data_IF_471560081490
#
_entry.id   IF_471560081490
#
_cell.length_a   1.000
_cell.length_b   1.000
_cell.length_c   1.000
_cell.angle_alpha   90.00
_cell.angle_beta   90.00
_cell.angle_gamma   90.00
#
_symmetry.space_group_name_H-M   'P 1'
#
loop_
_entity.id
_entity.type
_entity.pdbx_description
1 polymer ?
#
# COMPACT_ATOMS: atom_id res chain seq x y z
N UNK A 1 15.14 -2.58 3.34
CA UNK A 1 13.76 -3.02 3.01
C UNK A 1 13.39 -2.37 1.75
N UNK A 2 12.94 -2.91 0.47
CA UNK A 2 12.78 -2.68 -0.66
C UNK A 2 12.30 -3.50 -1.11
N UNK A 3 11.45 -2.38 -2.52
CA UNK A 3 9.74 -3.40 -3.17
C UNK A 3 10.58 -2.76 -4.68
N UNK A 4 9.96 -3.94 -5.68
CA UNK A 4 10.26 -3.09 -7.52
C UNK A 4 9.00 -4.20 -8.27
N UNK A 5 8.53 -3.34 -8.55
CA UNK A 5 7.36 -3.88 -9.65
C UNK A 5 6.63 -2.38 -10.53
N UNK A 6 5.42 -2.98 -10.90
CA UNK A 6 4.60 -2.38 -11.99
C UNK A 6 3.49 -1.13 -11.56
N UNK A 7 3.08 -0.04 -11.49
CA UNK A 7 2.63 0.65 -10.80
C UNK A 7 0.82 0.65 -11.52
N UNK A 8 0.22 0.10 -10.39
CA UNK A 8 -1.42 0.64 -10.14
C UNK A 8 -1.53 2.19 -9.85
N UNK A 9 -2.48 3.09 -10.50
CA UNK A 9 -2.44 4.00 -10.48
C UNK A 9 -4.14 4.36 -10.00
N UNK A 10 -4.31 5.41 -8.77
CA UNK A 10 -5.21 5.26 -8.32
C UNK A 10 -5.78 7.09 -8.24
N UNK A 11 -7.18 7.55 -8.06
CA UNK A 11 -7.60 8.93 -7.87
C UNK A 11 -7.53 9.17 -6.54
N UNK A 12 -7.84 10.25 -5.82
CA UNK A 12 -7.75 11.02 -4.95
C UNK A 12 -9.00 10.28 -4.21
N UNK A 13 -8.78 10.44 -2.53
CA UNK A 13 -10.45 9.85 -1.87
C UNK A 13 -10.73 8.07 -1.95
N UNK A 14 -9.53 7.68 -2.07
CA UNK A 14 -9.65 6.25 -2.75
C UNK A 14 -10.30 5.63 -0.59
N UNK A 15 -11.73 5.20 -0.55
CA UNK A 15 -11.66 4.91 0.61
C UNK A 15 -11.94 3.56 0.87
N UNK A 16 -11.95 2.84 2.43
CA UNK A 16 -12.06 1.76 2.53
C UNK A 16 -13.38 0.77 1.86
N UNK A 17 -14.33 1.47 2.15
CA UNK A 17 -15.01 0.76 0.73
C UNK A 17 -14.65 0.19 -0.54
N UNK A 18 -14.08 1.05 -0.77
CA UNK A 18 -13.78 0.68 -2.46
C UNK A 18 -12.46 -0.30 -2.06
N UNK A 19 -11.51 -0.06 -1.18
CA UNK A 19 -10.40 -1.30 -1.34
C UNK A 19 -11.13 -2.32 -0.90
N UNK A 20 -12.30 -2.41 -0.25
CA UNK A 20 -12.87 -3.81 0.39
C UNK A 20 -14.60 -3.38 0.54
N UNK A 21 -14.98 -3.65 -0.09
CA UNK A 21 -16.37 -3.17 0.11
C UNK A 21 -16.99 -4.04 1.43
N UNK A 22 -18.02 -3.92 1.91
CA UNK A 22 -18.54 -3.93 3.39
C UNK A 22 -19.37 -5.27 3.07
N UNK A 23 -19.96 -5.69 1.69
CA UNK A 23 -20.59 -6.80 1.35
C UNK A 23 -19.54 -7.86 1.86
N UNK A 24 -18.32 -7.74 1.54
CA UNK A 24 -17.60 -9.20 1.76
C UNK A 24 -16.89 -9.61 2.70
N UNK A 25 -17.44 -8.41 4.04
CA UNK A 25 -17.14 -8.37 5.05
C UNK A 25 -17.29 -9.33 6.53
N UNK A 26 -18.42 -10.67 5.46
CA UNK A 26 -18.40 -12.01 6.66
C UNK A 26 -17.78 -12.88 6.30
N UNK A 27 -16.43 -12.61 6.44
CA UNK A 27 -15.50 -13.70 6.43
C UNK A 27 -14.30 -12.97 7.36
N UNK A 28 -13.43 -13.71 7.71
CA UNK A 28 -12.04 -12.64 8.55
C UNK A 28 -11.05 -13.62 7.47
N UNK A 29 -11.49 -14.22 6.76
CA UNK A 29 -10.26 -15.08 6.16
C UNK A 29 -9.58 -13.88 4.91
N UNK A 30 -8.07 -13.40 5.22
CA UNK A 30 -7.39 -12.37 4.60
C UNK A 30 -7.57 -13.48 3.02
N UNK A 31 -7.50 -14.56 2.60
CA UNK A 31 -6.75 -14.67 1.42
C UNK A 31 -8.18 -14.89 0.55
N UNK A 32 -9.53 -15.22 0.89
CA UNK A 32 -10.71 -14.85 0.79
C UNK A 32 -11.61 -12.98 0.27
N UNK A 33 -10.70 -12.12 1.16
CA UNK A 33 -11.10 -11.19 1.08
C UNK A 33 -10.30 -10.23 -0.17
N UNK A 34 -9.11 -11.01 -0.15
CA UNK A 34 -8.42 -9.94 -1.11
C UNK A 34 -8.53 -10.31 -2.65
N UNK A 35 -9.35 -11.86 -2.82
CA UNK A 35 -9.47 -12.09 -3.74
C UNK A 35 -10.67 -10.90 -4.25
N UNK A 36 -11.27 -9.72 -3.55
CA UNK A 36 -12.16 -8.68 -3.94
C UNK A 36 -11.35 -7.35 -3.83
N UNK A 37 -10.03 -7.29 -3.49
CA UNK A 37 -9.33 -5.93 -3.62
C UNK A 37 -10.03 -5.04 -4.21
N UNK A 38 -10.46 -4.42 -4.20
CA UNK A 38 -10.14 -3.15 -5.40
C UNK A 38 -11.22 -3.46 -6.05
N UNK A 39 -11.74 -4.49 -5.78
CA UNK A 39 -12.90 -5.00 -7.15
C UNK A 39 -14.12 -3.72 -7.36
N UNK A 40 -14.55 -2.53 -6.37
CA UNK A 40 -15.58 -1.77 -7.41
C UNK A 40 -14.46 -0.21 -7.59
N UNK A 41 -13.92 -0.34 -7.80
CA UNK A 41 -12.62 0.78 -9.05
C UNK A 41 -11.70 -0.26 -10.11
N UNK A 42 -11.14 -1.17 -9.93
CA UNK A 42 -10.75 -1.80 -10.44
C UNK A 42 -10.42 -3.38 -10.50
N UNK A 43 -11.31 -4.13 -10.71
CA UNK A 43 -12.11 -5.65 -11.05
C UNK A 43 -10.66 -6.66 -11.49
N UNK A 44 -10.15 -5.77 -11.95
CA UNK A 44 -8.70 -6.68 -13.09
C UNK A 44 -7.40 -6.33 -12.04
N UNK A 45 -7.21 -5.80 -10.40
CA UNK A 45 -6.35 -5.49 -10.15
C UNK A 45 -6.12 -6.73 -9.81
N UNK A 46 -6.46 -7.65 -9.13
CA UNK A 46 -5.89 -9.36 -8.42
C UNK A 46 -5.88 -9.87 -9.46
N UNK A 47 -5.89 -9.81 -10.65
CA UNK A 47 -5.78 -10.95 -11.80
C UNK A 47 -4.28 -10.46 -12.23
N UNK A 48 -3.68 -8.88 -11.85
CA UNK A 48 -2.90 -8.36 -12.58
C UNK A 48 -1.77 -8.61 -11.49
N UNK A 49 -2.36 -8.04 -10.32
CA UNK A 49 -1.24 -7.64 -9.49
C UNK A 49 0.05 -8.78 -9.33
N UNK A 50 1.23 -8.65 -9.13
CA UNK A 50 2.26 -9.54 -8.80
C UNK A 50 3.36 -9.00 -7.61
N UNK A 51 3.60 -9.89 -7.05
CA UNK A 51 4.27 -9.45 -5.45
C UNK A 51 5.56 -8.41 -6.23
N UNK A 52 5.72 -7.64 -5.05
CA UNK A 52 6.32 -6.23 -5.48
C UNK A 52 5.68 -5.27 -6.08
N UNK A 53 4.87 -5.63 -6.67
CA UNK A 53 3.84 -4.05 -7.29
C UNK A 53 4.11 -3.22 -6.54
N UNK A 54 3.48 -1.80 -7.04
CA UNK A 54 3.20 -0.57 -6.21
C UNK A 54 1.75 0.02 -6.86
N UNK A 55 1.17 0.51 -5.62
CA UNK A 55 0.06 0.66 -5.95
C UNK A 55 0.42 2.67 -5.73
N UNK A 56 0.01 3.55 -6.27
CA UNK A 56 0.00 4.90 -6.13
C UNK A 56 -1.36 5.90 -6.43
N UNK A 57 -1.13 6.44 -5.26
CA UNK A 57 -2.88 7.47 -5.09
C UNK A 57 -2.67 8.76 -4.98
N UNK A 58 -3.47 9.36 -4.54
CA UNK A 58 -3.85 10.70 -4.65
C UNK A 58 -3.90 11.06 -2.81
N UNK A 59 -4.96 12.21 -2.66
CA UNK A 59 -5.03 12.74 -1.58
C UNK A 59 -5.93 11.96 -0.89
N UNK A 60 -5.90 11.69 0.79
CA UNK A 60 -6.50 10.63 1.54
C UNK A 60 -6.86 9.70 1.19
N UNK A 61 -5.57 8.42 0.99
CA UNK A 61 -6.03 7.10 0.87
C UNK A 61 -6.45 6.73 1.91
N UNK A 62 -7.26 5.37 1.62
CA UNK A 62 -8.04 4.87 3.26
C UNK A 62 -9.02 5.76 4.12
N UNK A 63 -9.77 6.69 3.43
CA UNK A 63 -10.70 7.24 4.10
C UNK A 63 -11.74 6.49 4.78
N UNK A 64 -12.95 7.11 5.18
CA UNK A 64 -14.23 6.65 5.17
C UNK A 64 -14.13 5.33 6.40
N UNK A 65 -14.96 4.76 6.83
CA UNK A 65 -15.06 3.99 7.66
C UNK A 65 -13.48 3.43 8.40
N UNK A 66 -13.18 2.99 9.86
CA UNK A 66 -12.10 2.39 10.03
C UNK A 66 -12.14 0.81 10.09
N UNK A 67 -11.51 0.43 8.77
CA UNK A 67 -11.47 -1.11 8.69
C UNK A 67 -10.35 -1.66 8.82
N UNK A 68 -10.17 -2.56 9.36
CA UNK A 68 -8.41 -3.29 9.50
C UNK A 68 -8.57 -4.09 8.14
N UNK A 69 -9.25 -4.95 7.62
CA UNK A 69 -8.66 -5.93 6.50
C UNK A 69 -8.56 -5.01 4.93
N UNK A 70 -8.97 -3.61 4.97
CA UNK A 70 -8.53 -2.91 4.45
C UNK A 70 -6.90 -2.50 3.74
N UNK A 71 -6.05 -2.10 4.70
CA UNK A 71 -4.29 -2.98 4.42
C UNK A 71 -4.00 -4.18 4.09
N UNK A 72 -4.80 -4.72 4.81
CA UNK A 72 -4.65 -6.50 4.97
C UNK A 72 -4.92 -7.14 3.60
N UNK A 73 -5.98 -6.34 2.80
CA UNK A 73 -6.19 -7.59 1.79
C UNK A 73 -5.18 -6.96 0.43
N UNK A 74 -4.66 -5.45 0.56
CA UNK A 74 -4.00 -4.68 -0.15
C UNK A 74 -2.39 -5.93 -0.36
N UNK A 75 -1.68 -5.90 1.32
CA UNK A 75 -0.67 -7.07 1.46
C UNK A 75 -1.22 -8.62 0.78
N UNK A 76 -2.19 -9.16 0.92
CA UNK A 76 -2.22 -10.39 0.80
C UNK A 76 -1.95 -10.21 -0.89
N UNK A 77 -2.88 -9.24 -1.77
CA UNK A 77 -2.79 -9.18 -2.86
C UNK A 77 -0.96 -9.57 -3.56
N UNK A 78 -0.18 -9.18 -2.52
CA UNK A 78 1.14 -8.92 -3.19
C UNK A 78 1.49 -7.52 -3.40
N UNK A 79 0.95 -6.32 -3.13
CA UNK A 79 1.38 -5.09 -2.79
C UNK A 79 2.77 -4.94 -2.24
N UNK A 80 3.95 -4.50 -2.63
CA UNK A 80 4.89 -4.07 -1.99
C UNK A 80 4.81 -2.65 -1.27
N UNK A 81 3.79 -1.78 -2.01
CA UNK A 81 3.81 -0.84 -1.23
C UNK A 81 3.06 0.22 -1.82
N UNK A 82 2.53 1.48 -1.22
CA UNK A 82 1.28 2.35 -1.69
C UNK A 82 2.00 3.44 -1.54
N UNK A 83 2.04 4.40 -2.55
CA UNK A 83 2.96 5.86 -2.38
C UNK A 83 1.37 6.23 -2.46
N UNK A 84 0.89 7.70 -1.96
CA UNK A 84 -0.36 8.44 -2.35
C UNK A 84 0.74 9.76 -1.61
N UNK A 85 -0.36 11.07 -1.78
CA UNK A 85 0.14 12.68 -1.49
C UNK A 85 -0.58 12.17 -0.07
N UNK A 86 -1.13 11.34 0.50
CA UNK A 86 -1.31 11.50 2.06
C UNK A 86 -2.49 10.27 2.00
N UNK A 87 -2.37 10.03 3.41
CA UNK A 87 -3.38 8.38 4.10
C UNK A 87 -3.69 9.69 4.94
N UNK A 88 -5.59 8.77 5.22
CA UNK A 88 -5.96 9.04 6.23
C UNK A 88 -5.47 7.96 7.55
N UNK A 89 -5.68 9.20 8.76
CA UNK A 89 -4.59 8.71 9.82
C UNK A 89 -4.81 7.07 10.11
N UNK A 90 -6.42 7.01 10.01
CA UNK A 90 -6.51 5.29 10.36
C UNK A 90 -5.90 4.20 10.00
N UNK A 91 -5.69 4.92 9.04
CA UNK A 91 -5.65 3.47 7.43
C UNK A 91 -4.01 3.58 7.30
N UNK A 92 -3.30 4.93 7.73
CA UNK A 92 -2.10 4.87 7.62
C UNK A 92 -1.58 3.45 9.38
N UNK A 93 -1.76 3.71 10.45
CA UNK A 93 -1.78 3.41 11.62
C UNK A 93 -1.92 1.73 10.97
N UNK A 94 -3.39 1.07 10.95
CA UNK A 94 -3.19 0.03 10.49
C UNK A 94 -2.44 -0.68 9.52
N UNK A 95 -2.25 -0.13 8.30
CA UNK A 95 -1.32 -0.18 7.51
C UNK A 95 0.01 -0.71 8.06
N UNK A 96 0.65 0.23 9.36
CA UNK A 96 1.97 0.31 9.53
C UNK A 96 1.68 -1.38 10.66
N UNK A 97 0.39 -1.30 11.44
CA UNK A 97 0.13 -2.97 12.47
C UNK A 97 0.48 -3.93 11.64
N UNK A 98 -0.14 -4.12 10.45
CA UNK A 98 0.11 -5.42 9.57
C UNK A 98 1.07 -5.38 8.73
N UNK A 99 1.82 -4.36 8.61
CA UNK A 99 3.41 -4.79 7.87
C UNK A 99 3.30 -4.54 6.53
N UNK A 100 2.15 -3.38 6.01
CA UNK A 100 1.81 -3.07 4.58
C UNK A 100 2.57 -1.81 4.73
N UNK A 101 4.21 -1.35 3.73
CA UNK A 101 4.81 -0.79 3.72
C UNK A 101 3.87 0.33 2.64
N UNK A 102 3.87 1.85 3.40
CA UNK A 102 3.24 2.84 2.85
C UNK A 102 3.51 4.33 3.28
N UNK A 103 4.04 4.93 1.55
CA UNK A 103 5.24 6.27 1.85
C UNK A 103 4.44 7.25 1.22
N UNK A 104 4.26 8.64 1.80
CA UNK A 104 3.66 9.95 1.85
C UNK A 104 4.59 10.61 0.61
N UNK A 105 4.56 10.54 -0.54
CA UNK A 105 5.71 11.97 -1.32
C UNK A 105 4.34 12.50 -2.62
N UNK A 106 4.27 13.59 -2.56
CA UNK A 106 3.68 14.25 -3.58
C UNK A 106 3.70 14.37 -4.57
N UNK A 107 4.75 14.68 -4.81
CA UNK A 107 5.21 14.32 -6.24
C UNK A 107 5.52 13.20 -6.75
N UNK A 108 6.01 12.05 -5.96
CA UNK A 108 5.74 11.22 -6.60
C UNK A 108 4.34 10.69 -7.31
N UNK A 109 3.08 10.58 -6.35
CA UNK A 109 2.13 10.36 -6.65
C UNK A 109 1.54 10.91 -7.98
N UNK A 110 1.74 12.19 -8.20
CA UNK A 110 1.54 13.25 -9.00
C UNK A 110 2.01 12.31 -10.50
N UNK A 111 3.11 12.14 -10.40
CA UNK A 111 4.00 12.19 -11.75
C UNK A 111 4.42 10.87 -12.25
N UNK A 112 4.34 9.52 -11.35
CA UNK A 112 4.26 8.52 -11.57
C UNK A 112 3.27 7.87 -11.90
N UNK A 113 2.73 7.58 -13.56
CA UNK A 113 1.95 7.08 -14.46
C UNK A 113 1.55 5.31 -13.93
N UNK A 114 0.68 5.04 -13.99
CA UNK A 114 -0.18 3.59 -14.11
C UNK A 114 1.08 2.74 -15.40
N UNK A 115 1.50 1.90 -15.05
CA UNK A 115 2.07 0.35 -15.55
C UNK A 115 4.07 1.23 -16.13
N UNK A 116 4.13 2.32 -15.26
CA UNK A 116 5.29 2.48 -14.97
C UNK A 116 5.93 1.73 -14.42
N UNK A 117 7.48 1.02 -14.68
CA UNK A 117 8.74 -0.03 -13.19
C UNK A 117 9.23 1.42 -12.09
N UNK A 118 8.52 1.17 -11.08
CA UNK A 118 8.80 1.48 -10.00
C UNK A 118 9.92 0.59 -8.93
N UNK A 119 10.84 1.37 -8.00
CA UNK A 119 11.50 0.48 -7.52
C UNK A 119 11.38 1.41 -5.92
N UNK A 120 11.18 1.02 -4.83
CA UNK A 120 11.34 1.77 -3.45
C UNK A 120 12.26 1.14 -2.33
N UNK A 121 13.30 1.97 -1.49
CA UNK A 121 13.93 1.99 -1.18
C UNK A 121 13.57 2.32 0.44
N UNK A 122 12.90 1.57 1.28
CA UNK A 122 12.22 2.16 2.71
C UNK A 122 12.97 2.58 3.25
N UNK A 123 14.59 2.01 3.81
CA UNK A 123 15.48 2.49 4.40
C UNK A 123 15.95 3.96 4.31
N UNK A 124 15.90 4.37 3.18
CA UNK A 124 16.34 6.05 2.43
C UNK A 124 14.88 6.71 2.00
N UNK A 125 13.90 6.04 1.25
CA UNK A 125 12.77 7.09 1.44
C UNK A 125 12.58 7.65 -0.17
N UNK A 126 13.64 6.73 -0.55
CA UNK A 126 13.83 6.73 -2.27
C UNK A 126 13.20 5.99 -2.86
N UNK A 127 12.35 6.76 -3.94
CA UNK A 127 11.62 6.25 -5.28
C UNK A 127 12.09 6.97 -6.32
N UNK A 128 12.42 5.27 -6.80
CA UNK A 128 12.66 5.63 -8.66
C UNK A 128 11.99 4.87 -9.46
N UNK A 129 11.48 6.32 -10.32
CA UNK A 129 10.87 5.26 -11.65
C UNK A 129 11.74 5.16 -12.89
N UNK A 130 11.72 3.75 -13.34
CA UNK A 130 12.89 3.58 -13.95
C UNK A 130 12.16 3.92 -15.27
N UNK A 131 10.92 3.94 -15.54
CA UNK A 131 10.34 4.23 -17.00
C UNK A 131 11.28 6.05 -17.23
N UNK A 132 11.00 6.60 -16.25
CA UNK A 132 10.83 8.03 -16.47
C UNK A 132 12.57 8.38 -15.90
N UNK A 133 13.53 7.52 -15.59
CA UNK A 133 14.51 7.87 -14.60
C UNK A 133 14.37 8.91 -13.90
N UNK A 134 13.45 9.41 -13.23
CA UNK A 134 13.29 10.07 -11.97
C UNK A 134 13.17 9.60 -10.97
N UNK A 135 13.88 10.23 -9.91
CA UNK A 135 13.79 9.47 -8.79
C UNK A 135 12.66 10.79 -7.75
N UNK A 136 12.31 10.39 -6.51
CA UNK A 136 11.70 10.64 -5.58
C UNK A 136 12.12 10.89 -4.37
N UNK A 137 12.52 11.58 -3.34
CA UNK A 137 12.85 11.22 -2.02
C UNK A 137 11.55 11.58 -0.67
N UNK A 138 10.94 10.19 -0.28
CA UNK A 138 10.16 10.40 0.95
C UNK A 138 10.56 10.54 2.01
N UNK A 139 9.84 10.86 3.27
CA UNK A 139 10.80 10.83 4.05
C UNK A 139 10.38 9.18 4.90
N UNK A 140 12.11 8.73 4.99
CA UNK A 140 11.92 7.04 5.52
C UNK A 140 11.16 7.09 7.39
N UNK A 141 10.92 5.89 7.20
CA UNK A 141 10.18 5.32 8.26
C UNK A 141 11.70 5.55 9.26
N UNK A 142 11.19 6.01 10.65
CA UNK A 142 12.15 5.51 11.88
C UNK A 142 12.33 4.12 12.36
N UNK A 143 13.76 3.75 12.37
CA UNK A 143 13.78 2.87 12.67
C UNK A 143 13.05 1.44 13.01
N UNK A 144 12.75 1.68 14.54
CA UNK A 144 11.75 1.15 14.80
C UNK A 144 10.47 0.78 14.29
N UNK A 145 9.77 1.80 13.46
CA UNK A 145 8.46 1.40 12.59
C UNK A 145 8.99 0.88 11.36
N UNK A 146 10.37 0.68 10.47
CA UNK A 146 10.97 0.19 9.51
C UNK A 146 10.67 -1.31 10.56
N UNK A 147 11.93 -1.62 11.33
CA UNK A 147 11.56 -3.27 12.14
C UNK A 147 10.26 -4.13 12.37
N UNK A 148 9.00 -2.96 12.51
CA UNK A 148 7.79 -3.23 12.75
C UNK A 148 7.37 -3.80 11.20
N UNK A 149 7.45 -3.38 10.38
CA UNK A 149 7.29 -3.46 8.88
C UNK A 149 7.87 -4.86 8.33
N UNK A 150 9.10 -5.09 8.90
CA UNK A 150 10.13 -5.91 7.89
C UNK A 150 9.63 -7.47 9.03
N UNK A 151 9.17 -7.37 10.19
CA UNK A 151 8.99 -8.50 10.91
C UNK A 151 7.28 -8.81 10.67
N UNK A 152 6.85 -8.43 9.62
CA UNK A 152 5.47 -8.28 8.86
C UNK A 152 4.36 -8.06 9.68
N UNK A 153 4.40 -7.29 10.63
CA UNK A 153 3.71 -6.10 11.60
C UNK A 153 4.11 -6.11 13.01
N UNK A 154 3.25 -5.48 13.36
CA UNK A 154 3.39 -5.37 15.06
C UNK A 154 2.77 -6.69 16.10
N UNK A 155 2.11 -7.25 15.81
CA UNK A 155 2.29 -8.66 16.78
C UNK A 155 3.07 -9.43 16.55
N UNK A 156 3.29 -9.31 14.87
CA UNK A 156 4.72 -10.58 14.74
C UNK A 156 6.10 -9.99 15.23
N UNK A 157 6.09 -8.66 15.69
CA UNK A 157 7.47 -8.15 15.80
C UNK A 157 7.11 -8.44 17.68
N UNK A 158 6.32 -7.89 18.51
CA UNK A 158 6.14 -8.64 19.59
C UNK A 158 6.71 -9.77 19.76
N UNK A 159 6.35 -10.60 19.01
CA UNK A 159 6.16 -12.49 19.27
C UNK A 159 7.70 -12.75 19.04
N UNK A 160 8.45 -11.61 18.75
CA UNK A 160 10.32 -12.16 18.71
C UNK A 160 10.73 -12.05 19.74
N UNK A 161 10.10 -10.64 20.43
CA UNK A 161 10.55 -9.70 21.21
C UNK A 161 11.11 -11.02 22.94
#
# INVERSE_FOLDING_TARGET
MKTQGHVFKYPDNVDTDVIIPARYLNTADAKELAKHCMEDIDADYVNRVKPGDVMVAGWNFGCGSSREPAPLVIKTCGTGCVIAKSFARIFYRNAINIGLPILECEAAAEEIQAGDTVSVDFDTGVITDHTTQKTYQAEPFPEFIQNIIKKGGLLASLKEM
#
